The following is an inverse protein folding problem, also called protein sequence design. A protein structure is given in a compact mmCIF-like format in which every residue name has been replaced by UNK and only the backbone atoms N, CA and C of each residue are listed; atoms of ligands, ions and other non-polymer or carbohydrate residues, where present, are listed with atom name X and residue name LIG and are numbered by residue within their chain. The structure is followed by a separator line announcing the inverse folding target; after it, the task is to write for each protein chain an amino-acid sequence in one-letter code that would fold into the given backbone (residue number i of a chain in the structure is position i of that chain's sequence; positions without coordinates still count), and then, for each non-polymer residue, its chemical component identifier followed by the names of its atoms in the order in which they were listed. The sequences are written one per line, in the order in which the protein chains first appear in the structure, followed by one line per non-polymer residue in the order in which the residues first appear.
data_IF_140330962540
#
_entry.id   IF_140330962540
#
_cell.length_a   1.000
_cell.length_b   1.000
_cell.length_c   1.000
_cell.angle_alpha   90.00
_cell.angle_beta   90.00
_cell.angle_gamma   90.00
#
_symmetry.space_group_name_H-M   'P 1'
#
loop_
_entity.id
_entity.type
_entity.pdbx_description
1 polymer ?
#
# COMPACT_ATOMS: atom_id res chain seq x y z
N UNK A 1 16.43 24.41 13.78
CA UNK A 1 16.44 24.06 12.40
C UNK A 1 15.72 22.97 12.21
N UNK A 2 14.75 22.93 11.21
CA UNK A 2 13.56 23.09 10.71
C UNK A 2 12.94 21.65 11.00
N UNK A 3 11.56 21.15 12.16
CA UNK A 3 11.27 19.74 12.20
C UNK A 3 10.99 18.92 10.77
N UNK A 4 11.94 17.83 11.15
CA UNK A 4 11.87 16.40 9.59
C UNK A 4 10.36 15.72 9.70
N UNK A 5 9.64 16.43 8.92
CA UNK A 5 9.03 16.36 8.33
C UNK A 5 8.91 15.67 7.27
N UNK A 6 9.12 14.14 7.32
CA UNK A 6 9.46 13.60 5.95
C UNK A 6 8.37 13.77 4.97
N UNK A 7 8.37 14.69 4.31
CA UNK A 7 7.11 14.80 2.81
C UNK A 7 7.45 13.26 2.18
N UNK A 8 6.17 12.86 2.04
CA UNK A 8 5.87 11.36 1.36
C UNK A 8 6.39 11.96 0.12
N UNK A 9 7.38 11.00 -0.77
CA UNK A 9 7.83 11.00 -2.22
C UNK A 9 6.76 11.17 -3.07
N UNK A 10 6.87 11.56 -4.16
CA UNK A 10 6.05 11.66 -5.41
C UNK A 10 5.63 10.06 -5.96
N UNK A 11 7.09 9.12 -5.44
CA UNK A 11 7.04 7.84 -5.84
C UNK A 11 6.12 7.00 -4.27
N UNK A 12 6.00 7.72 -3.24
CA UNK A 12 5.30 7.05 -2.47
C UNK A 12 3.46 7.02 -2.55
N UNK A 13 3.52 8.19 -3.90
CA UNK A 13 2.23 8.50 -4.13
C UNK A 13 2.24 7.27 -5.29
N UNK A 14 2.97 7.16 -6.42
CA UNK A 14 2.81 6.68 -7.35
C UNK A 14 2.44 4.87 -7.02
N UNK A 15 2.95 4.55 -5.19
CA UNK A 15 2.92 3.53 -4.63
C UNK A 15 1.12 2.77 -5.01
N UNK A 16 0.38 4.07 -4.94
CA UNK A 16 -1.07 3.65 -4.56
C UNK A 16 -1.51 3.13 -6.09
N UNK A 17 -1.20 2.55 -7.10
CA UNK A 17 -1.71 2.04 -8.33
C UNK A 17 -1.24 0.47 -7.90
N UNK A 18 -0.23 0.54 -7.55
CA UNK A 18 0.26 -0.65 -7.32
C UNK A 18 0.14 -1.79 -6.18
N UNK A 19 -0.12 -0.91 -5.36
CA UNK A 19 -0.86 -1.46 -3.85
C UNK A 19 -2.16 -1.78 -4.32
N UNK A 20 -2.97 -1.33 -4.81
CA UNK A 20 -4.58 -1.95 -4.93
C UNK A 20 -4.20 -3.64 -5.98
N UNK A 21 -2.87 -3.98 -6.39
CA UNK A 21 -2.38 -5.00 -7.42
C UNK A 21 -2.38 -6.35 -6.68
N UNK A 22 -2.12 -5.76 -5.01
CA UNK A 22 -1.61 -6.92 -4.30
C UNK A 22 -2.91 -7.30 -3.08
N UNK A 23 -3.52 -8.13 -2.75
CA UNK A 23 -4.35 -8.37 -1.59
C UNK A 23 -4.11 -7.75 -0.56
N UNK A 24 -5.13 -7.15 0.51
CA UNK A 24 -4.58 -6.86 1.10
C UNK A 24 -5.11 -7.84 2.67
N UNK A 25 -3.97 -8.29 3.64
CA UNK A 25 -4.16 -9.08 4.24
C UNK A 25 -4.84 -8.88 5.43
N UNK A 26 -4.94 -7.64 5.86
CA UNK A 26 -5.46 -6.77 7.62
C UNK A 26 -6.84 -6.80 7.01
N UNK A 27 -7.42 -6.44 6.00
CA UNK A 27 -9.20 -6.07 5.24
C UNK A 27 -9.59 -7.73 4.63
N UNK A 28 -8.19 -8.14 4.12
CA UNK A 28 -9.19 -9.34 2.95
C UNK A 28 -9.44 -9.04 1.88
N UNK A 29 -9.26 -7.45 1.52
CA UNK A 29 -9.80 -6.87 0.22
C UNK A 29 -8.97 -7.54 -0.80
N UNK A 30 -9.47 -8.42 -2.23
CA UNK A 30 -8.95 -8.76 -3.17
C UNK A 30 -8.16 -7.77 -4.22
N UNK A 31 -6.93 -8.02 -4.74
CA UNK A 31 -6.25 -7.38 -5.72
C UNK A 31 -7.48 -6.46 -6.85
N UNK A 32 -7.10 -5.12 -7.12
CA UNK A 32 -8.22 -4.53 -8.06
C UNK A 32 -9.02 -4.14 -6.87
N UNK A 33 -9.24 -4.79 -5.62
CA UNK A 33 -10.71 -4.05 -4.94
C UNK A 33 -10.27 -2.94 -3.63
N UNK A 34 -11.03 -1.84 -3.08
CA UNK A 34 -10.20 -0.87 -1.88
C UNK A 34 -10.23 -1.42 -0.90
N UNK A 35 -9.51 -1.25 -0.13
CA UNK A 35 -9.44 -1.78 1.34
C UNK A 35 -10.89 -0.98 2.10
N UNK A 36 -11.56 -2.00 2.91
CA UNK A 36 -12.39 -1.57 4.04
C UNK A 36 -12.24 -1.47 5.19
N UNK A 37 -12.39 -0.20 5.93
CA UNK A 37 -12.41 -0.64 7.52
C UNK A 37 -13.78 -0.35 8.40
N UNK A 38 -13.77 -0.69 9.12
CA UNK A 38 -14.90 -0.51 10.29
C UNK A 38 -15.39 0.64 10.64
N UNK A 39 -16.34 1.22 10.51
CA UNK A 39 -16.56 2.41 10.81
C UNK A 39 -17.10 2.42 12.44
N UNK A 40 -16.41 3.61 12.81
CA UNK A 40 -16.18 3.45 14.75
C UNK A 40 -17.60 3.89 15.35
N UNK A 41 -18.20 4.69 14.46
CA UNK A 41 -19.63 4.62 15.05
C UNK A 41 -21.07 3.67 14.75
N UNK A 42 -20.79 3.55 13.48
CA UNK A 42 -22.14 2.54 13.31
C UNK A 42 -22.08 0.84 13.36
N UNK A 43 -19.79 0.32 13.00
CA UNK A 43 -19.54 -0.87 12.60
C UNK A 43 -19.75 -0.98 11.50
N UNK A 44 -20.05 -0.65 10.28
CA UNK A 44 -20.13 -0.40 8.51
C UNK A 44 -18.65 -0.67 8.33
N UNK A 45 -18.43 -1.70 7.19
CA UNK A 45 -17.46 -1.45 6.48
C UNK A 45 -17.88 -0.67 5.22
N UNK A 46 -16.57 0.48 5.97
CA UNK A 46 -17.03 1.55 4.73
C UNK A 46 -15.38 1.82 3.73
N UNK A 47 -15.27 1.86 2.59
CA UNK A 47 -13.96 2.25 2.14
C UNK A 47 -13.13 3.21 2.95
N UNK A 48 -11.81 2.68 2.39
CA UNK A 48 -10.86 3.76 3.11
C UNK A 48 -10.50 4.96 2.47
N UNK A 49 -10.66 6.22 2.93
CA UNK A 49 -10.74 6.92 1.70
C UNK A 49 -9.58 8.34 1.79
N UNK A 50 -8.97 8.65 2.83
CA UNK A 50 -8.16 9.20 3.22
C UNK A 50 -6.81 8.61 2.55
N UNK A 51 -6.36 6.96 2.71
CA UNK A 51 -5.27 6.31 2.14
C UNK A 51 -5.71 5.11 1.22
N UNK A 52 -5.40 4.88 -0.32
CA UNK A 52 -5.91 3.64 -1.37
C UNK A 52 -5.63 2.49 -0.49
N UNK A 53 -4.86 2.53 0.41
CA UNK A 53 -4.78 0.84 1.21
C UNK A 53 -4.27 1.22 2.44
N UNK A 54 -4.69 0.00 3.08
CA UNK A 54 -4.12 -0.66 4.64
C UNK A 54 -2.34 -0.30 4.27
N UNK A 55 -1.74 0.14 5.31
CA UNK A 55 -0.62 0.01 4.97
C UNK A 55 0.59 -1.28 4.97
N UNK A 56 -0.28 -2.38 5.68
CA UNK A 56 0.34 -3.81 5.68
C UNK A 56 0.38 -4.14 3.78
N UNK A 57 -0.91 -3.32 3.18
CA UNK A 57 -0.82 -3.89 1.47
C UNK A 57 0.11 -2.70 1.24
N UNK A 58 0.12 -1.47 1.61
CA UNK A 58 1.66 -1.09 1.35
C UNK A 58 2.63 -1.33 1.05
N UNK A 59 3.69 -2.08 2.20
CA UNK A 59 4.42 -2.46 2.59
C UNK A 59 4.59 -3.76 1.86
N UNK A 60 3.57 -4.48 1.58
CA UNK A 60 4.09 -5.68 0.81
C UNK A 60 3.87 -5.58 -0.87
N UNK A 61 3.20 -4.29 -1.18
CA UNK A 61 3.45 -4.04 -2.75
C UNK A 61 4.98 -3.42 -2.52
N UNK A 62 5.81 -2.49 -1.85
CA UNK A 62 6.84 -1.99 -1.54
C UNK A 62 8.08 -3.33 -1.95
N UNK A 63 7.53 -4.57 -0.94
CA UNK A 63 8.28 -5.92 -1.09
C UNK A 63 8.54 -6.24 -2.44
N UNK A 64 7.57 -6.31 -2.77
CA UNK A 64 7.16 -7.14 -4.50
C UNK A 64 8.09 -6.29 -5.45
N UNK A 65 7.74 -5.09 -5.33
CA UNK A 65 8.95 -3.81 -6.19
C UNK A 65 10.14 -4.17 -6.22
N UNK A 66 10.77 -4.22 -4.58
CA UNK A 66 12.00 -4.66 -4.32
C UNK A 66 12.51 -5.72 -4.86
N UNK A 67 12.10 -6.48 -4.77
CA UNK A 67 12.10 -8.02 -5.38
C UNK A 67 12.11 -8.13 -6.24
N UNK A 68 11.59 -7.50 -6.97
CA UNK A 68 11.56 -7.42 -8.99
C UNK A 68 12.62 -6.08 -9.31
N UNK A 69 13.04 -5.48 -8.49
CA UNK A 69 14.42 -4.07 -9.01
C UNK A 69 15.59 -4.94 -8.39
N UNK A 70 15.63 -6.18 -7.77
CA UNK A 70 16.95 -6.63 -8.01
C UNK A 70 16.90 -7.88 -9.52
N UNK A 71 17.93 -7.50 -10.00
CA UNK A 71 18.21 -8.19 -11.05
C UNK A 71 19.01 -9.56 -10.62
N UNK A 72 18.26 -10.59 -10.97
CA UNK A 72 19.11 -11.50 -11.26
C UNK A 72 20.24 -11.47 -11.63
N UNK A 73 21.44 -11.54 -11.05
CA UNK A 73 22.67 -11.68 -11.48
C UNK A 73 22.75 -13.28 -11.85
N UNK A 74 22.02 -13.51 -13.45
CA UNK A 74 22.74 -14.54 -13.68
C UNK A 74 23.48 -14.13 -14.81
N UNK A 75 24.89 -13.99 -14.12
CA UNK A 75 25.96 -13.80 -15.28
C UNK A 75 26.49 -15.13 -14.99
N UNK A 76 27.05 -15.78 -16.18
CA UNK A 76 27.17 -17.01 -16.68
C UNK A 76 28.62 -17.52 -16.11
#
# INVERSE_FOLDING_TARGET
MPDGRRTPSLDQLTDRGFAETVACQSCKASAGETCTRADPHTGERVPVTNFPAHHSRLKRAERIQRLNAEPTQEDS
#
